data_IF_631551377728
#
_entry.id   IF_631551377728
#
_cell.length_a   1.000
_cell.length_b   1.000
_cell.length_c   1.000
_cell.angle_alpha   90.00
_cell.angle_beta   90.00
_cell.angle_gamma   90.00
#
_symmetry.space_group_name_H-M   'P 1'
#
loop_
_entity.id
_entity.type
_entity.pdbx_description
1 polymer ?
#
# COMPACT_ATOMS: atom_id res chain seq x y z
N UNK A 1 35.67 15.26 -29.08
CA UNK A 1 35.79 14.03 -27.93
C UNK A 1 35.17 14.51 -26.70
N UNK A 2 35.34 15.80 -25.94
CA UNK A 2 35.29 16.26 -24.90
C UNK A 2 33.70 16.49 -24.59
N UNK A 3 32.72 16.77 -25.67
CA UNK A 3 31.48 17.31 -25.01
C UNK A 3 30.52 16.60 -25.09
N UNK A 4 30.70 15.38 -25.22
CA UNK A 4 29.64 13.74 -25.46
C UNK A 4 29.60 13.05 -24.06
N UNK A 5 30.44 13.54 -23.28
CA UNK A 5 30.81 12.44 -21.94
C UNK A 5 30.36 13.18 -20.77
N UNK A 6 30.02 14.68 -20.71
CA UNK A 6 29.17 15.23 -20.17
C UNK A 6 27.68 15.55 -19.94
N UNK A 7 26.88 15.02 -21.10
CA UNK A 7 25.56 14.83 -21.42
C UNK A 7 24.82 13.65 -21.02
N UNK A 8 25.67 12.47 -20.55
CA UNK A 8 25.59 10.87 -19.68
C UNK A 8 25.22 10.98 -18.53
N UNK A 9 26.09 12.36 -17.51
CA UNK A 9 25.63 12.64 -16.30
C UNK A 9 24.57 12.94 -16.00
N UNK A 10 23.92 13.27 -16.72
CA UNK A 10 22.39 14.73 -15.73
C UNK A 10 21.42 13.41 -15.82
N UNK A 11 21.56 12.47 -16.70
CA UNK A 11 20.20 11.82 -16.83
C UNK A 11 19.54 10.30 -15.37
N UNK A 12 20.36 10.42 -14.22
CA UNK A 12 19.79 9.83 -13.10
C UNK A 12 19.57 10.26 -11.91
N UNK A 13 19.10 11.35 -11.91
CA UNK A 13 17.72 11.86 -10.67
C UNK A 13 16.54 10.83 -10.84
N UNK A 14 16.38 9.88 -10.43
CA UNK A 14 15.12 8.80 -10.80
C UNK A 14 14.92 9.28 -9.50
N UNK A 15 13.73 10.09 -9.68
CA UNK A 15 12.69 10.42 -8.14
C UNK A 15 12.39 9.38 -7.92
N UNK A 16 12.93 8.85 -6.71
CA UNK A 16 12.45 8.21 -5.61
C UNK A 16 11.22 8.54 -5.13
N UNK A 17 9.68 8.40 -5.23
CA UNK A 17 8.94 8.39 -4.45
C UNK A 17 8.90 8.36 -2.90
N UNK A 18 9.37 9.95 -2.33
CA UNK A 18 9.42 9.38 -0.85
C UNK A 18 8.22 9.19 -0.75
N UNK A 19 8.25 8.19 0.58
CA UNK A 19 6.30 8.19 0.41
C UNK A 19 6.58 9.39 1.79
N UNK A 20 5.46 10.24 1.79
CA UNK A 20 4.85 10.95 2.81
C UNK A 20 4.18 9.96 4.17
N UNK A 21 4.58 10.88 5.26
CA UNK A 21 3.92 10.34 6.60
C UNK A 21 2.39 10.41 5.84
N UNK A 22 1.41 9.57 6.48
CA UNK A 22 0.03 9.63 6.61
C UNK A 22 -0.33 10.80 7.62
N UNK A 23 -1.69 11.58 7.34
CA UNK A 23 -2.41 12.19 8.27
C UNK A 23 -3.46 11.31 9.08
N UNK A 24 -3.32 10.98 10.08
CA UNK A 24 -3.92 10.34 11.42
C UNK A 24 -4.77 10.89 12.39
N UNK A 25 -5.87 10.60 12.41
CA UNK A 25 -6.60 10.67 13.87
C UNK A 25 -5.63 9.84 14.93
N UNK A 26 -5.02 10.43 16.43
CA UNK A 26 -4.80 9.12 17.21
C UNK A 26 -6.25 9.00 18.19
N UNK A 27 -6.57 7.41 18.18
CA UNK A 27 -7.79 7.26 19.07
C UNK A 27 -8.09 6.47 20.50
N UNK A 28 -6.59 6.58 20.99
CA UNK A 28 -6.38 6.94 22.17
C UNK A 28 -4.79 6.23 22.81
N UNK A 29 -4.08 6.54 22.13
CA UNK A 29 -2.29 6.23 22.94
C UNK A 29 -2.57 6.78 24.17
N UNK A 30 -2.57 5.50 25.12
CA UNK A 30 -2.55 5.94 26.64
C UNK A 30 -1.23 5.92 27.10
N UNK A 31 -0.21 4.62 26.71
CA UNK A 31 1.25 5.04 27.23
C UNK A 31 2.23 4.64 26.21
N UNK A 32 1.83 5.88 25.24
CA UNK A 32 3.27 6.02 24.25
C UNK A 32 2.25 7.23 23.17
N UNK A 33 2.89 7.98 22.52
CA UNK A 33 3.17 9.05 21.42
C UNK A 33 3.28 8.40 20.32
N UNK A 34 2.87 8.80 19.21
CA UNK A 34 2.75 8.44 18.04
C UNK A 34 3.83 9.64 17.28
N UNK A 35 4.62 9.54 16.29
CA UNK A 35 5.71 10.37 16.07
C UNK A 35 5.27 9.95 14.82
N UNK A 36 5.03 9.29 14.17
CA UNK A 36 4.85 9.12 12.65
C UNK A 36 4.22 8.08 12.25
N UNK A 37 3.37 8.05 11.29
CA UNK A 37 2.86 6.40 10.74
C UNK A 37 2.98 6.64 8.93
N UNK A 38 3.32 5.60 8.92
CA UNK A 38 3.43 5.36 7.11
C UNK A 38 2.85 4.51 6.84
N UNK A 39 2.15 4.72 5.63
CA UNK A 39 1.58 3.17 4.70
C UNK A 39 1.97 3.42 3.27
N UNK A 40 2.60 1.88 2.80
CA UNK A 40 3.48 2.28 1.72
C UNK A 40 2.88 0.98 0.52
N UNK A 41 2.76 1.64 -0.83
CA UNK A 41 2.29 2.69 -1.10
C UNK A 41 1.19 3.65 -0.94
N UNK A 42 1.20 4.91 -0.06
CA UNK A 42 0.18 5.69 -0.69
C UNK A 42 0.65 7.15 -0.68
N UNK A 43 0.60 7.51 -2.32
CA UNK A 43 0.65 8.86 -2.36
C UNK A 43 0.14 9.80 -2.04
N UNK A 44 -1.30 9.52 -2.01
CA UNK A 44 -2.66 10.69 -1.50
C UNK A 44 -3.35 9.81 -0.67
N UNK A 45 -3.88 10.63 -0.21
CA UNK A 45 -5.02 10.29 1.32
C UNK A 45 -6.03 10.75 0.75
N UNK A 46 -7.56 10.05 0.73
CA UNK A 46 -7.34 8.68 1.60
C UNK A 46 -6.76 7.88 0.86
N UNK A 47 -5.65 7.02 1.69
CA UNK A 47 -4.98 5.82 0.77
C UNK A 47 -5.87 4.89 -0.10
N UNK A 48 -5.61 4.81 -1.43
CA UNK A 48 -6.65 3.66 -2.52
C UNK A 48 -5.37 1.96 -2.41
N UNK A 49 -6.64 1.41 -1.53
CA UNK A 49 -5.66 0.53 -1.55
C UNK A 49 -6.28 -0.56 -2.51
N UNK A 50 -5.62 -1.27 -3.33
CA UNK A 50 -5.62 -1.95 -4.90
C UNK A 50 -5.92 -3.70 -3.97
N UNK A 51 -6.94 -4.16 -4.07
CA UNK A 51 -7.04 -5.95 -4.06
C UNK A 51 -6.01 -6.69 -4.60
N UNK A 52 -5.86 -7.25 -4.34
CA UNK A 52 -4.67 -8.34 -4.45
C UNK A 52 -3.44 -8.11 -4.28
N UNK A 53 -3.08 -6.86 -3.69
CA UNK A 53 -1.72 -6.04 -3.27
C UNK A 53 -1.30 -6.00 -2.25
N UNK A 54 -0.22 -6.19 -1.65
CA UNK A 54 -0.11 -5.90 -0.39
C UNK A 54 0.62 -4.45 0.03
N UNK A 55 0.48 -3.97 1.01
CA UNK A 55 0.77 -2.52 1.31
C UNK A 55 1.74 -3.09 3.02
N UNK A 56 2.74 -2.05 3.36
CA UNK A 56 3.50 -2.15 4.36
C UNK A 56 2.82 -0.83 5.36
N UNK A 57 3.25 -0.75 6.63
CA UNK A 57 2.41 -0.13 7.02
C UNK A 57 4.01 -0.11 9.13
N UNK A 58 4.29 1.24 8.88
CA UNK A 58 5.57 1.90 9.62
C UNK A 58 4.87 2.51 10.59
N UNK A 59 5.11 2.18 12.32
CA UNK A 59 4.55 3.11 13.41
C UNK A 59 6.09 3.64 14.08
N UNK A 60 6.51 4.96 13.86
CA UNK A 60 7.51 5.72 14.62
C UNK A 60 6.58 5.85 16.04
N UNK A 61 6.67 5.52 17.22
CA UNK A 61 6.60 5.41 18.56
C UNK A 61 7.46 5.48 19.15
N UNK A 62 6.95 6.13 20.36
CA UNK A 62 7.69 6.18 21.65
C UNK A 62 6.80 6.04 23.15
N UNK A 63 7.26 5.05 23.57
CA UNK A 63 6.68 4.58 24.90
C UNK A 63 6.75 5.19 26.23
N UNK A 64 5.92 5.40 27.13
CA UNK A 64 5.70 5.94 28.24
C UNK A 64 6.05 5.09 28.99
N UNK A 65 6.10 3.39 28.76
CA UNK A 65 6.30 2.18 29.98
C UNK A 65 6.97 1.40 29.80
N UNK A 66 7.21 0.53 30.44
CA UNK A 66 7.95 -1.18 29.88
C UNK A 66 6.66 -1.86 29.84
N UNK A 67 7.34 -2.88 29.03
CA UNK A 67 6.38 -4.12 28.31
C UNK A 67 6.95 -5.17 28.36
N UNK A 68 6.94 -6.29 28.48
CA UNK A 68 7.43 -7.63 28.57
C UNK A 68 7.04 -8.28 26.94
N UNK A 69 6.18 -7.74 26.78
CA UNK A 69 5.20 -7.81 25.46
C UNK A 69 4.66 -6.82 24.87
N UNK A 70 4.59 -6.80 23.23
CA UNK A 70 3.01 -5.92 23.05
C UNK A 70 2.34 -6.83 21.81
N UNK A 71 0.54 -6.58 21.79
CA UNK A 71 0.26 -6.95 20.91
C UNK A 71 -0.16 -6.21 19.91
N UNK A 72 -0.37 -6.13 18.76
CA UNK A 72 -1.25 -5.53 17.59
C UNK A 72 -2.87 -5.75 17.44
N UNK A 73 -3.49 -5.51 17.30
CA UNK A 73 -4.79 -5.12 17.40
C UNK A 73 -5.76 -4.12 16.04
N UNK A 74 -6.30 -4.85 14.96
CA UNK A 74 -6.64 -3.99 14.02
C UNK A 74 -8.55 -4.25 13.68
N UNK A 75 -8.89 -3.25 13.59
CA UNK A 75 -10.44 -3.08 13.31
C UNK A 75 -10.32 -2.26 11.23
N UNK A 76 -11.50 -2.80 10.83
CA UNK A 76 -11.62 -1.97 9.92
C UNK A 76 -13.36 -1.36 10.73
N UNK A 77 -13.68 -0.12 10.66
CA UNK A 77 -14.94 0.34 10.61
C UNK A 77 -15.62 0.65 9.38
N UNK A 78 -16.57 -0.54 9.10
CA UNK A 78 -17.77 0.11 7.93
C UNK A 78 -18.64 0.41 8.53
N UNK A 79 -19.55 1.95 8.16
CA UNK A 79 -20.68 2.04 8.26
C UNK A 79 -20.55 2.08 10.13
N UNK A 80 -19.91 2.97 10.48
CA UNK A 80 -19.71 3.59 12.20
C UNK A 80 -19.45 2.00 12.65
N UNK A 81 -19.66 0.34 12.43
CA UNK A 81 -19.77 -0.70 13.17
C UNK A 81 -18.31 -1.19 13.06
N UNK A 82 -17.13 -1.36 13.94
CA UNK A 82 -15.79 -1.39 13.89
C UNK A 82 -15.60 -3.32 13.75
N UNK A 83 -15.45 -4.19 12.76
CA UNK A 83 -15.16 -5.06 12.31
C UNK A 83 -13.64 -5.91 13.04
N UNK A 84 -13.54 -6.66 13.23
CA UNK A 84 -12.16 -7.21 13.35
C UNK A 84 -11.28 -7.89 12.28
N UNK A 85 -9.84 -7.65 12.35
CA UNK A 85 -9.08 -7.91 11.34
C UNK A 85 -8.17 -8.57 11.99
N UNK A 86 -8.09 -9.97 11.86
CA UNK A 86 -6.77 -10.97 12.06
C UNK A 86 -5.92 -10.87 10.83
N UNK A 87 -4.57 -9.98 11.44
CA UNK A 87 -3.43 -9.85 10.88
C UNK A 87 -2.42 -11.09 11.09
N UNK A 88 -1.24 -11.56 10.03
CA UNK A 88 -0.48 -12.66 10.27
C UNK A 88 0.41 -12.89 11.52
N UNK A 89 0.88 -11.73 11.82
CA UNK A 89 1.65 -11.70 13.09
C UNK A 89 1.04 -10.19 13.92
N UNK A 90 0.65 -10.84 15.46
CA UNK A 90 -0.45 -9.95 16.05
C UNK A 90 1.04 -9.94 17.23
N UNK A 91 2.06 -10.62 17.49
CA UNK A 91 2.58 -9.87 18.15
C UNK A 91 3.82 -8.92 18.18
N UNK A 92 3.87 -7.94 18.65
CA UNK A 92 4.70 -6.34 17.98
C UNK A 92 6.28 -6.78 18.53
N UNK A 93 6.51 -7.63 19.02
CA UNK A 93 7.93 -7.89 19.68
C UNK A 93 8.85 -8.68 18.28
N UNK A 94 7.77 -9.08 17.22
CA UNK A 94 8.11 -9.76 15.79
C UNK A 94 8.27 -8.97 14.74
N UNK A 95 7.61 -7.51 15.42
CA UNK A 95 6.98 -6.78 14.05
C UNK A 95 7.85 -5.28 14.40
N UNK A 96 8.93 -5.30 14.80
CA UNK A 96 9.93 -4.76 14.23
C UNK A 96 10.35 -3.93 16.01
N UNK A 97 9.52 -4.39 16.90
CA UNK A 97 10.10 -3.79 18.28
C UNK A 97 10.71 -4.66 19.25
N UNK A 98 11.88 -3.71 19.69
CA UNK A 98 12.72 -4.71 20.06
C UNK A 98 11.73 -4.66 22.02
N UNK A 99 11.67 -6.31 22.46
CA UNK A 99 10.89 -6.76 23.58
C UNK A 99 12.43 -7.10 24.58
N UNK A 100 12.38 -6.78 25.48
CA UNK A 100 11.07 -5.67 26.18
C UNK A 100 11.62 -4.47 25.77
N UNK A 101 10.24 -3.80 26.07
CA UNK A 101 9.67 -2.23 25.59
C UNK A 101 10.83 -1.55 27.03
N UNK A 102 10.99 -0.57 26.72
CA UNK A 102 11.78 0.49 27.56
C UNK A 102 10.84 1.88 27.74
N UNK A 103 11.05 1.97 28.82
CA UNK A 103 9.92 3.80 28.63
C UNK A 103 11.36 4.81 28.18
N UNK A 104 10.25 5.57 27.70
CA UNK A 104 10.69 6.82 27.06
C UNK A 104 11.56 6.42 25.51
N UNK A 105 11.85 5.09 25.47
CA UNK A 105 12.60 4.67 24.30
C UNK A 105 11.21 5.13 22.80
N UNK A 106 11.85 5.47 21.81
CA UNK A 106 11.28 5.07 20.61
C UNK A 106 11.43 3.85 19.97
N UNK A 107 10.39 3.67 19.06
CA UNK A 107 10.17 2.23 17.95
C UNK A 107 9.87 2.58 17.09
N UNK A 108 10.13 1.23 15.90
CA UNK A 108 9.30 1.25 14.72
C UNK A 108 8.82 -0.05 14.84
N UNK A 109 7.16 0.28 14.78
CA UNK A 109 6.33 -1.16 14.31
C UNK A 109 6.33 -1.18 13.01
N UNK A 110 6.37 -2.17 12.34
CA UNK A 110 6.54 -3.10 11.07
C UNK A 110 5.26 -3.89 10.71
N UNK A 111 4.63 -3.65 9.55
CA UNK A 111 3.56 -4.76 9.37
C UNK A 111 3.59 -4.50 7.79
N UNK A 112 2.92 -5.94 7.75
CA UNK A 112 2.60 -5.85 5.93
C UNK A 112 1.56 -7.07 5.46
N UNK A 113 0.08 -6.51 5.18
CA UNK A 113 -0.87 -7.14 5.16
C UNK A 113 -1.09 -6.95 4.05
N UNK A 114 -1.77 -8.42 3.02
CA UNK A 114 -2.08 -8.30 1.80
C UNK A 114 -3.82 -7.92 1.78
N UNK A 115 -4.03 -7.19 0.84
CA UNK A 115 -5.58 -6.63 0.65
C UNK A 115 -6.04 -7.61 -0.40
N UNK A 116 -6.94 -8.69 0.23
CA UNK A 116 -7.14 -9.80 -0.76
C UNK A 116 -8.22 -9.39 -1.86
N UNK A 117 -7.92 -10.25 -2.42
CA UNK A 117 -9.02 -9.95 -4.03
C UNK A 117 -10.53 -9.94 -3.74
N UNK A 118 -10.79 -10.99 -2.43
CA UNK A 118 -12.46 -11.44 -2.39
C UNK A 118 -12.71 -10.15 -1.32
N UNK A 119 -11.92 -9.17 -1.17
CA UNK A 119 -12.73 -7.83 -0.21
C UNK A 119 -13.53 -6.91 -0.85
N UNK A 120 -14.65 -6.72 -0.27
CA UNK A 120 -15.79 -5.81 -1.26
C UNK A 120 -14.36 -4.39 -1.62
N UNK A 121 -15.14 -3.84 -2.31
CA UNK A 121 -14.78 -2.06 -2.93
C UNK A 121 -15.55 -1.18 -2.33
N UNK A 122 -15.07 -0.65 -0.81
CA UNK A 122 -15.76 0.08 -0.24
C UNK A 122 -14.48 1.29 0.46
N UNK A 123 -15.26 2.40 1.23
CA UNK A 123 -14.27 2.84 1.97
C UNK A 123 -14.74 2.68 3.23
N UNK A 124 -13.89 2.52 4.14
CA UNK A 124 -13.96 2.82 5.40
C UNK A 124 -12.77 3.10 6.55
N UNK A 125 -13.00 3.13 7.44
CA UNK A 125 -11.67 3.68 8.83
C UNK A 125 -11.07 2.38 9.29
N UNK A 126 -9.70 2.53 9.04
CA UNK A 126 -9.00 1.45 9.77
C UNK A 126 -8.29 2.04 10.86
N UNK A 127 -8.79 1.13 12.34
CA UNK A 127 -8.36 1.53 13.42
C UNK A 127 -7.18 0.64 14.09
N UNK A 128 -6.00 1.06 14.06
CA UNK A 128 -5.12 0.21 14.46
C UNK A 128 -4.16 0.50 16.17
N UNK A 129 -4.09 -0.52 16.76
CA UNK A 129 -3.91 -0.56 17.90
C UNK A 129 -2.48 -1.36 18.21
N UNK A 130 -1.45 -0.97 19.51
CA UNK A 130 -0.29 -1.33 19.35
C UNK A 130 -0.67 -1.13 21.16
N UNK A 131 -1.04 -2.65 21.39
CA UNK A 131 -0.77 -2.84 23.53
C UNK A 131 0.35 -3.45 24.28
N UNK A 132 0.34 -2.66 25.12
CA UNK A 132 1.12 -3.53 26.32
C UNK A 132 0.84 -4.88 27.18
N UNK A 133 1.86 -6.06 28.27
CA UNK A 133 1.48 -6.55 28.44
C UNK A 133 0.45 -6.67 29.86
N UNK A 134 -0.05 -5.27 29.66
CA UNK A 134 -0.77 -4.69 30.71
C UNK A 134 -2.58 -4.53 29.71
N UNK A 135 -2.77 -4.69 28.67
CA UNK A 135 -3.56 -4.10 27.36
C UNK A 135 -4.05 -2.52 27.83
N UNK A 136 -2.93 -2.09 28.23
CA UNK A 136 -3.23 -0.53 27.85
C UNK A 136 -2.46 -0.41 26.58
N UNK A 137 -2.80 1.10 25.52
CA UNK A 137 -2.48 1.28 24.49
C UNK A 137 -0.95 1.99 24.48
N UNK A 138 -0.30 1.45 23.73
CA UNK A 138 0.86 2.09 23.50
C UNK A 138 0.92 2.95 22.38
N UNK A 139 -0.16 2.83 21.18
CA UNK A 139 -0.22 3.55 20.23
C UNK A 139 -1.66 3.12 20.01
N UNK A 140 -2.61 4.57 19.14
CA UNK A 140 -3.78 3.86 18.95
C UNK A 140 -4.20 4.73 17.21
N UNK A 141 -4.30 4.59 16.27
CA UNK A 141 -4.68 5.49 15.22
C UNK A 141 -5.79 4.92 14.32
N UNK A 142 -6.01 6.26 13.31
CA UNK A 142 -7.47 5.70 12.53
C UNK A 142 -7.05 6.76 10.94
N UNK A 143 -7.24 6.27 10.34
CA UNK A 143 -7.36 6.42 8.72
C UNK A 143 -8.19 6.13 7.74
N UNK A 144 -9.08 7.14 6.99
CA UNK A 144 -9.82 6.63 6.12
C UNK A 144 -9.27 6.24 4.78
N UNK A 145 -9.39 4.92 4.36
CA UNK A 145 -9.32 3.99 3.13
C UNK A 145 -10.18 4.01 2.34
N UNK A 146 -9.52 3.88 0.89
CA UNK A 146 -10.76 3.22 -0.03
C UNK A 146 -10.59 1.94 -0.58
N UNK A 147 -10.80 0.75 -0.29
CA UNK A 147 -10.59 -0.34 -1.16
C UNK A 147 -11.51 -0.42 -3.18
N UNK A 148 -10.26 -0.58 -3.70
CA UNK A 148 -10.59 -0.78 -5.09
C UNK A 148 -9.84 -1.86 -5.86
N UNK A 149 -10.27 -2.24 -7.25
CA UNK A 149 -10.11 -3.00 -8.39
C UNK A 149 -9.16 -2.14 -8.93
N UNK A 150 -7.64 -2.62 -8.99
CA UNK A 150 -6.45 -2.05 -9.65
C UNK A 150 -6.95 -2.04 -10.78
N UNK A 151 -7.69 -0.35 -11.30
CA UNK A 151 -7.91 -0.28 -12.56
C UNK A 151 -6.80 -0.33 -12.98
N UNK A 152 -5.98 -1.44 -14.09
CA UNK A 152 -5.15 -1.37 -14.68
C UNK A 152 -4.97 -0.01 -15.14
N UNK A 153 -4.21 0.91 -14.98
CA UNK A 153 -4.30 2.09 -15.75
C UNK A 153 -3.63 1.63 -17.35
N UNK A 154 -5.14 2.03 -18.38
CA UNK A 154 -5.28 2.06 -19.57
C UNK A 154 -4.22 3.30 -19.77
N UNK A 155 -3.49 4.43 -18.55
CA UNK A 155 -2.91 5.42 -18.75
C UNK A 155 -1.07 5.18 -18.59
N UNK A 156 -0.73 4.02 -17.75
CA UNK A 156 0.48 3.77 -18.08
C UNK A 156 0.75 2.50 -18.42
N UNK A 157 1.12 2.71 -19.75
CA UNK A 157 1.60 1.68 -20.41
C UNK A 157 3.53 1.73 -19.52
N UNK A 158 4.02 0.70 -19.18
CA UNK A 158 5.45 1.10 -18.19
C UNK A 158 6.20 1.69 -19.57
N UNK A 159 6.81 2.91 -18.96
CA UNK A 159 7.87 3.72 -20.02
C UNK A 159 9.14 3.41 -20.20
N UNK A 160 9.01 1.48 -19.97
CA UNK A 160 10.50 1.01 -20.59
C UNK A 160 9.81 -0.25 -21.56
N UNK A 161 9.18 0.33 -21.94
CA UNK A 161 9.89 -0.65 -23.81
C UNK A 161 10.43 -0.01 -24.59
N UNK A 162 12.04 -0.50 -24.37
CA UNK A 162 12.50 -0.15 -25.60
C UNK A 162 12.02 -0.17 -27.23
N UNK A 163 12.16 1.26 -27.78
CA UNK A 163 11.67 1.85 -28.60
C UNK A 163 11.03 0.36 -29.98
N UNK A 164 11.93 -0.34 -30.26
CA UNK A 164 11.63 -1.67 -30.83
C UNK A 164 10.42 -2.41 -30.65
N UNK A 165 9.76 -2.53 -29.47
CA UNK A 165 9.08 -3.52 -28.96
C UNK A 165 7.65 -2.58 -29.55
N UNK A 166 7.87 -2.02 -29.37
CA UNK A 166 6.29 -0.72 -29.81
C UNK A 166 5.89 -0.97 -31.60
N UNK A 167 7.13 -0.71 -32.02
CA UNK A 167 6.88 -0.50 -33.40
C UNK A 167 6.48 -2.08 -34.03
N UNK A 168 6.76 -3.36 -33.77
CA UNK A 168 6.14 -4.43 -33.43
C UNK A 168 5.08 -4.57 -33.21
N UNK A 169 4.55 -4.17 -32.17
CA UNK A 169 3.10 -4.28 -31.97
C UNK A 169 1.83 -3.35 -32.29
N UNK A 170 2.22 -1.94 -33.39
CA UNK A 170 1.71 -1.87 -34.30
C UNK A 170 0.99 -2.37 -35.70
N UNK A 171 2.80 -3.04 -36.06
CA UNK A 171 1.75 -3.67 -36.88
C UNK A 171 0.66 -5.04 -36.91
N UNK A 172 0.64 -5.67 -35.76
CA UNK A 172 -0.62 -7.17 -35.42
C UNK A 172 -1.31 -6.20 -35.36
N UNK A 173 -1.94 -4.82 -35.38
CA UNK A 173 -3.19 -4.18 -34.82
C UNK A 173 -3.88 -3.95 -35.85
N UNK A 174 -3.23 -3.84 -37.65
CA UNK A 174 -4.04 -3.43 -38.60
C UNK A 174 -4.17 -4.59 -39.26
N UNK A 175 -4.71 -6.25 -38.89
CA UNK A 175 -4.65 -7.41 -39.18
C UNK A 175 -6.38 -7.56 -39.14
N UNK A 176 -6.95 -6.38 -40.66
CA UNK A 176 -7.89 -6.76 -40.94
C UNK A 176 -8.64 -8.29 -41.19
N UNK A 177 -9.54 -8.40 -39.90
CA UNK A 177 -10.61 -9.50 -40.70
C UNK A 177 -11.69 -9.25 -40.52
N UNK A 178 -12.81 -9.04 -41.45
CA UNK A 178 -14.10 -9.79 -41.86
C UNK A 178 -14.57 -10.12 -42.87
N UNK A 179 -14.86 -11.51 -42.86
CA UNK A 179 -15.55 -12.44 -43.94
C UNK A 179 -16.57 -11.71 -44.12
N UNK A 180 -16.88 -11.92 -45.59
CA UNK A 180 -18.33 -11.84 -45.98
C UNK A 180 -18.31 -12.37 -47.58
N UNK A 181 -18.07 -13.48 -47.97
CA UNK A 181 -18.83 -14.48 -48.85
C UNK A 181 -20.53 -14.12 -49.70
N UNK A 182 -20.65 -13.98 -50.46
CA UNK A 182 -21.92 -14.39 -51.48
C UNK A 182 -21.98 -15.32 -51.98
N UNK A 183 -22.90 -16.92 -51.70
CA UNK A 183 -23.23 -17.79 -52.76
C UNK A 183 -23.75 -17.66 -53.76
N UNK A 184 -23.04 -18.63 -54.44
CA UNK A 184 -23.76 -18.96 -56.13
C UNK A 184 -25.23 -19.18 -56.33
N UNK A 185 -25.71 -18.87 -57.40
CA UNK A 185 -27.49 -18.93 -58.13
C UNK A 185 -27.24 -20.06 -58.78
N UNK A 186 -27.91 -21.39 -58.57
CA UNK A 186 -28.40 -22.25 -59.62
C UNK A 186 -28.80 -21.68 -61.27
N UNK A 187 -28.50 -22.41 -62.23
CA UNK A 187 -29.30 -22.78 -63.47
C UNK A 187 -29.53 -21.60 -64.40
N UNK A 188 -29.29 -21.07 -65.37
CA UNK A 188 -29.81 -21.21 -66.82
C UNK A 188 -28.52 -21.21 -67.64
#
# INVERSE_FOLDING_TARGET
MCCLAAALLLLALSTSALAEPVHFKDCGSGVGVIKEVNVIPCPIQPCHLQKGQSYAVNVTFTSSTQSQGSKAVVHGIVMGVPIAFAIPEPDGCKSGVTCPIEKNKTYNYMAKLPVKSAYPSIKLVVKWELRDDKDQCLFCWEIPVQLGISRLSSAHCPMVATELRCLLSQMESKGMRSWGGPSMPVLL
#
